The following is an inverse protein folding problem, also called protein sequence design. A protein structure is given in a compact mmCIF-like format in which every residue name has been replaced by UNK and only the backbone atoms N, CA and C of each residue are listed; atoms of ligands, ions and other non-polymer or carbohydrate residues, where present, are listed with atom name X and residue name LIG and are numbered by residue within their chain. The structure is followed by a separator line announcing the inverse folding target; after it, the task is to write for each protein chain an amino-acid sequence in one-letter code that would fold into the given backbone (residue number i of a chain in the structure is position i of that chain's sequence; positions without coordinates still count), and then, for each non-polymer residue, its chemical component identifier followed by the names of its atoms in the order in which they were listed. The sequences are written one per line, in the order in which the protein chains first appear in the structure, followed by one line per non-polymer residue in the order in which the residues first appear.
data_IF_990006916864
#
_entry.id   IF_990006916864
#
_cell.length_a   1.000
_cell.length_b   1.000
_cell.length_c   1.000
_cell.angle_alpha   90.00
_cell.angle_beta   90.00
_cell.angle_gamma   90.00
#
_symmetry.space_group_name_H-M   'P 1'
#
loop_
_entity.id
_entity.type
_entity.pdbx_description
1 polymer ?
#
# COMPACT_ATOMS: atom_id res chain seq x y z
N UNK A 1 18.32 -11.08 -26.28
CA UNK A 1 18.23 -11.30 -24.95
C UNK A 1 19.73 -10.95 -24.14
N UNK A 2 20.98 -11.62 -24.77
CA UNK A 2 21.98 -11.35 -23.83
C UNK A 2 22.26 -10.21 -23.94
N UNK A 3 22.19 -9.30 -24.59
CA UNK A 3 22.62 -7.51 -23.96
C UNK A 3 22.01 -6.78 -23.31
N UNK A 4 21.19 -7.67 -22.57
CA UNK A 4 20.26 -6.53 -21.67
C UNK A 4 20.85 -7.10 -20.11
N UNK A 5 21.47 -8.11 -20.01
CA UNK A 5 22.07 -8.76 -18.85
C UNK A 5 23.34 -7.67 -18.39
N UNK A 6 23.74 -7.14 -19.58
CA UNK A 6 25.26 -6.52 -19.31
C UNK A 6 25.60 -5.27 -18.78
N UNK A 7 24.11 -4.70 -18.93
CA UNK A 7 23.93 -3.07 -18.91
C UNK A 7 23.01 -2.98 -17.39
N UNK A 8 24.05 -2.57 -16.44
CA UNK A 8 23.74 -2.32 -15.25
C UNK A 8 22.71 -1.40 -14.55
N UNK A 9 22.24 -0.70 -15.50
CA UNK A 9 21.29 0.12 -15.53
C UNK A 9 19.99 -0.05 -15.87
N UNK A 10 20.05 -1.03 -17.29
CA UNK A 10 18.63 -1.96 -17.24
C UNK A 10 18.12 -2.57 -16.61
N UNK A 11 19.36 -3.70 -15.82
CA UNK A 11 19.60 -4.44 -14.29
C UNK A 11 18.51 -3.78 -13.54
N UNK A 12 19.40 -2.80 -13.02
CA UNK A 12 18.41 -1.78 -11.79
C UNK A 12 16.65 -1.96 -11.85
N UNK A 13 16.52 -1.24 -13.74
CA UNK A 13 15.02 -0.62 -13.81
C UNK A 13 14.36 -1.99 -13.90
N UNK A 14 14.90 -3.12 -14.63
CA UNK A 14 14.21 -4.62 -14.24
C UNK A 14 13.57 -5.08 -12.68
N UNK A 15 14.84 -4.60 -12.00
CA UNK A 15 14.96 -5.17 -10.44
C UNK A 15 13.56 -4.14 -9.99
N UNK A 16 13.59 -3.09 -10.58
CA UNK A 16 12.43 -2.00 -9.31
C UNK A 16 11.10 -2.38 -9.98
N UNK A 17 11.44 -2.63 -11.15
CA UNK A 17 9.87 -3.18 -11.87
C UNK A 17 9.61 -4.38 -11.61
N UNK A 18 10.37 -5.41 -11.69
CA UNK A 18 10.22 -6.69 -10.70
C UNK A 18 9.41 -6.18 -9.32
N UNK A 19 9.77 -5.53 -8.25
CA UNK A 19 9.89 -5.24 -6.95
C UNK A 19 8.36 -4.67 -6.86
N UNK A 20 8.10 -3.41 -7.80
CA UNK A 20 6.59 -3.00 -7.65
C UNK A 20 5.51 -3.81 -8.28
N UNK A 21 5.79 -4.54 -9.14
CA UNK A 21 4.87 -5.81 -9.81
C UNK A 21 4.68 -6.46 -8.92
N UNK A 22 5.75 -7.30 -8.10
CA UNK A 22 5.63 -8.05 -7.13
C UNK A 22 4.46 -7.76 -5.67
N UNK A 23 4.76 -6.59 -5.39
CA UNK A 23 4.01 -5.63 -4.55
C UNK A 23 2.61 -5.80 -4.79
N UNK A 24 2.28 -5.57 -6.23
CA UNK A 24 1.26 -5.11 -6.48
C UNK A 24 0.37 -6.46 -6.75
N UNK A 25 1.01 -7.64 -7.18
CA UNK A 25 0.35 -9.09 -7.06
C UNK A 25 0.18 -9.67 -5.72
N UNK A 26 1.13 -9.17 -5.10
CA UNK A 26 1.20 -9.46 -3.26
C UNK A 26 0.46 -8.58 -2.74
N UNK A 27 -0.46 -7.86 -3.34
CA UNK A 27 -1.53 -6.84 -2.49
C UNK A 27 -2.39 -7.59 -1.57
N UNK A 28 -2.98 -8.63 -2.15
CA UNK A 28 -3.88 -9.13 -1.18
C UNK A 28 -3.57 -9.36 -0.02
N UNK A 29 -1.80 -10.05 0.51
CA UNK A 29 -1.31 -11.21 1.14
C UNK A 29 -0.81 -9.36 1.81
N UNK A 30 -0.57 -7.81 1.45
CA UNK A 30 -0.06 -7.13 2.14
C UNK A 30 -1.06 -6.25 2.92
N UNK A 31 -2.48 -6.26 2.02
CA UNK A 31 -3.30 -5.46 2.68
C UNK A 31 -4.58 -6.57 2.52
N UNK A 32 -4.67 -6.72 4.17
CA UNK A 32 -6.68 -6.89 4.20
C UNK A 32 -7.62 -6.00 4.58
N UNK A 33 -6.66 -4.92 4.26
CA UNK A 33 -8.01 -3.76 4.67
C UNK A 33 -8.77 -3.71 3.11
N UNK A 34 -10.17 -3.34 3.55
CA UNK A 34 -11.43 -3.01 2.41
C UNK A 34 -11.13 -1.65 2.60
N UNK A 35 -10.12 -1.12 1.26
CA UNK A 35 -9.77 0.23 0.30
C UNK A 35 -11.28 1.25 0.25
N UNK A 36 -12.62 0.82 0.59
CA UNK A 36 -13.51 1.52 0.49
C UNK A 36 -14.15 0.82 1.90
N UNK A 37 -13.84 0.14 3.43
CA UNK A 37 -14.53 0.58 4.22
C UNK A 37 -14.65 1.31 5.13
N UNK A 38 -15.78 2.15 5.50
CA UNK A 38 -15.86 3.13 6.28
C UNK A 38 -16.45 2.56 7.48
N UNK A 39 -15.48 3.00 8.33
CA UNK A 39 -15.61 2.61 9.74
C UNK A 39 -16.09 3.99 10.41
N UNK A 40 -16.34 3.85 12.04
CA UNK A 40 -16.95 5.27 12.82
C UNK A 40 -15.83 6.37 12.19
N UNK A 41 -16.29 7.13 11.30
CA UNK A 41 -15.63 8.29 10.95
C UNK A 41 -15.18 9.49 11.81
N UNK A 42 -16.44 9.07 13.01
CA UNK A 42 -15.94 10.33 14.02
C UNK A 42 -14.64 9.76 15.04
N UNK A 43 -14.83 8.62 15.15
CA UNK A 43 -13.48 7.98 15.93
C UNK A 43 -12.23 7.94 14.88
N UNK A 44 -12.04 7.44 14.24
CA UNK A 44 -10.91 7.18 13.10
C UNK A 44 -10.43 8.29 12.47
N UNK A 45 -11.07 9.28 12.29
CA UNK A 45 -10.57 10.63 11.32
C UNK A 45 -9.19 11.40 11.95
N UNK A 46 -8.60 11.33 10.96
CA UNK A 46 -6.80 11.68 11.30
C UNK A 46 -6.24 10.80 12.89
N UNK A 47 -6.47 9.13 12.43
CA UNK A 47 -5.34 8.81 12.82
C UNK A 47 -4.03 8.67 13.02
N UNK A 48 -3.27 8.75 14.09
CA UNK A 48 -1.62 9.22 13.71
C UNK A 48 -1.52 7.73 13.18
N UNK A 49 0.17 8.31 12.63
CA UNK A 49 0.84 7.32 12.24
C UNK A 49 1.06 5.95 13.11
N UNK A 50 1.12 4.38 13.46
CA UNK A 50 1.14 3.86 13.93
C UNK A 50 0.23 3.69 15.34
N UNK A 51 -0.94 3.95 15.03
CA UNK A 51 -2.46 4.39 16.11
C UNK A 51 -2.70 2.96 15.63
N UNK A 52 -3.69 2.24 16.57
CA UNK A 52 -4.65 1.31 16.56
C UNK A 52 -5.89 1.92 17.08
N UNK A 53 -7.01 1.67 16.25
CA UNK A 53 -8.44 1.83 16.20
C UNK A 53 -8.79 1.27 17.38
N UNK A 54 -10.43 1.89 17.72
CA UNK A 54 -10.91 0.84 19.20
C UNK A 54 -11.70 0.12 18.42
N UNK A 55 -11.75 -0.34 16.85
CA UNK A 55 -11.80 -1.52 16.57
C UNK A 55 -10.39 -2.74 16.64
N UNK A 56 -9.63 -2.43 17.32
CA UNK A 56 -8.39 -2.66 16.76
C UNK A 56 -7.36 -3.06 15.64
N UNK A 57 -7.78 -2.45 14.68
CA UNK A 57 -6.87 -2.21 13.56
C UNK A 57 -6.33 -1.23 13.74
N UNK A 58 -4.87 -1.75 13.23
CA UNK A 58 -3.20 -1.27 13.45
C UNK A 58 -3.33 -0.32 11.82
N UNK A 59 -2.89 1.15 11.88
CA UNK A 59 -2.95 1.80 10.83
C UNK A 59 -1.55 2.41 10.45
N UNK A 60 -0.24 1.84 9.66
CA UNK A 60 0.50 2.29 9.90
C UNK A 60 1.11 3.31 9.27
N UNK A 61 0.22 3.86 8.57
CA UNK A 61 0.12 5.40 8.03
C UNK A 61 -0.71 6.31 8.40
N UNK A 62 -1.19 5.76 9.46
CA UNK A 62 -2.69 6.57 10.09
C UNK A 62 -4.14 6.88 9.00
N UNK A 63 -4.57 7.42 9.41
CA UNK A 63 -6.44 7.50 8.30
C UNK A 63 -5.79 9.13 8.14
N UNK A 64 -7.52 8.89 6.57
CA UNK A 64 -7.53 10.30 6.22
C UNK A 64 -8.34 10.72 6.84
N UNK A 65 -9.47 11.93 6.55
CA UNK A 65 -10.75 12.61 6.53
C UNK A 65 -11.38 12.12 6.92
N UNK A 66 -11.73 10.58 6.60
CA UNK A 66 -12.99 9.84 5.64
C UNK A 66 -12.74 8.83 7.23
N UNK A 67 -11.48 8.34 7.99
CA UNK A 67 -11.70 7.38 8.60
C UNK A 67 -10.83 6.23 7.60
N UNK A 68 -10.61 6.49 6.51
CA UNK A 68 -10.11 5.46 5.83
C UNK A 68 -8.22 4.97 5.99
N UNK A 69 -8.24 4.11 5.93
CA UNK A 69 -5.97 3.49 6.22
C UNK A 69 -5.80 3.98 5.19
N UNK A 70 -4.74 4.94 5.13
CA UNK A 70 -3.67 5.41 4.12
C UNK A 70 -2.96 4.91 3.15
N UNK A 71 -2.70 3.24 4.29
CA UNK A 71 -1.61 2.52 3.60
C UNK A 71 -2.79 1.58 2.62
N UNK A 72 -3.21 1.19 2.90
CA UNK A 72 -4.60 0.43 2.20
C UNK A 72 -4.60 1.03 0.88
N UNK A 73 -4.80 2.47 1.05
CA UNK A 73 -4.95 3.05 -0.18
C UNK A 73 -4.55 3.65 -1.06
N UNK A 74 -3.23 3.82 -0.76
CA UNK A 74 -1.91 3.49 -1.33
C UNK A 74 -1.15 2.38 -2.33
N UNK A 75 -1.12 1.36 -1.83
CA UNK A 75 -2.05 -0.04 -2.00
C UNK A 75 -2.17 -0.01 -3.20
N UNK A 76 -3.39 -0.32 -2.94
CA UNK A 76 -4.25 -0.12 -4.23
C UNK A 76 -4.69 0.63 -5.03
N UNK A 77 -4.22 1.78 -4.63
CA UNK A 77 -4.38 2.70 -5.91
C UNK A 77 -2.80 2.93 -6.85
N UNK A 78 -2.12 2.12 -6.10
CA UNK A 78 -0.74 1.83 -6.81
C UNK A 78 -1.19 0.25 -7.41
N UNK A 79 -1.97 -0.05 -7.37
CA UNK A 79 -2.41 -1.89 -8.41
C UNK A 79 -3.60 -1.33 -9.72
N UNK A 80 -4.10 -0.31 -9.33
CA UNK A 80 -5.43 0.02 -10.49
C UNK A 80 -4.84 1.48 -11.13
N UNK A 81 -3.73 2.15 -11.46
CA UNK A 81 -2.83 3.02 -12.29
C UNK A 81 -1.83 2.64 -12.77
#
# INVERSE_FOLDING_TARGET
MRRLWRDRRATFGVAVLAIVTGAAVAGPLVSTGRPTAQHDIVATRFLRPLATDDSGSFHPLGTDRFGRDVWTRLIYGARVS
#
